data_IF_784534694417
#
_entry.id   IF_784534694417
#
_cell.length_a   1.000
_cell.length_b   1.000
_cell.length_c   1.000
_cell.angle_alpha   90.00
_cell.angle_beta   90.00
_cell.angle_gamma   90.00
#
_symmetry.space_group_name_H-M   'P 1'
#
loop_
_entity.id
_entity.type
_entity.pdbx_description
1 polymer ?
#
# COMPACT_ATOMS: atom_id res chain seq x y z
N UNK A 1 24.46 -11.96 -25.79
CA UNK A 1 23.17 -11.98 -24.57
C UNK A 1 22.94 -10.77 -24.08
N UNK A 2 21.62 -10.05 -24.72
CA UNK A 2 20.90 -9.09 -24.25
C UNK A 2 20.44 -9.24 -22.75
N UNK A 3 20.56 -8.39 -22.10
CA UNK A 3 19.95 -8.77 -20.04
C UNK A 3 18.50 -8.95 -20.84
N UNK A 4 17.68 -9.53 -20.17
CA UNK A 4 15.85 -9.60 -20.43
C UNK A 4 15.42 -7.96 -19.32
N UNK A 5 15.63 -6.72 -20.24
CA UNK A 5 15.26 -5.83 -19.98
C UNK A 5 14.02 -5.75 -19.07
N UNK A 6 13.11 -6.51 -19.01
CA UNK A 6 11.90 -6.72 -18.41
C UNK A 6 11.52 -7.30 -17.01
N UNK A 7 12.46 -8.32 -16.54
CA UNK A 7 11.88 -8.60 -15.56
C UNK A 7 11.46 -7.99 -14.08
N UNK A 8 10.13 -8.47 -13.69
CA UNK A 8 9.66 -8.12 -12.55
C UNK A 8 10.65 -8.01 -11.55
N UNK A 9 10.60 -6.46 -10.88
CA UNK A 9 11.62 -6.46 -9.10
C UNK A 9 11.22 -7.07 -8.49
N UNK A 10 12.05 -7.89 -7.17
CA UNK A 10 12.05 -8.01 -6.55
C UNK A 10 11.34 -7.50 -5.18
N UNK A 11 10.39 -8.00 -4.15
CA UNK A 11 9.63 -7.60 -3.25
C UNK A 11 10.70 -6.34 -2.52
N UNK A 12 11.57 -6.31 -2.02
CA UNK A 12 12.54 -5.33 -1.36
C UNK A 12 12.61 -4.00 -2.39
N UNK A 13 12.74 -4.26 -3.30
CA UNK A 13 12.73 -3.34 -4.57
C UNK A 13 11.50 -2.00 -5.08
N UNK A 14 10.29 -3.12 -4.31
CA UNK A 14 8.78 -2.19 -4.65
C UNK A 14 8.98 -1.42 -3.15
N UNK A 15 7.90 -0.26 -3.92
CA UNK A 15 6.94 0.42 -2.47
C UNK A 15 5.33 0.36 -2.71
N UNK A 16 4.62 0.07 -1.79
CA UNK A 16 3.11 -0.23 -1.76
C UNK A 16 2.85 1.22 -2.61
N UNK A 17 1.98 1.01 -4.18
CA UNK A 17 1.55 1.62 -4.57
C UNK A 17 0.37 2.60 -4.11
N UNK A 18 0.03 3.52 -3.67
CA UNK A 18 -1.55 4.25 -3.28
C UNK A 18 -2.14 5.05 -4.19
N UNK A 19 -3.19 4.70 -5.27
CA UNK A 19 -3.59 5.00 -6.06
C UNK A 19 -3.73 7.03 -5.24
N UNK A 20 -3.92 8.19 -6.27
CA UNK A 20 -4.09 9.43 -5.75
C UNK A 20 -3.53 9.90 -4.79
N UNK A 21 -2.10 9.69 -4.13
CA UNK A 21 -1.47 9.86 -2.91
C UNK A 21 -0.55 11.40 -3.66
N UNK A 22 -1.05 12.12 -2.83
CA UNK A 22 -0.27 13.54 -2.98
C UNK A 22 1.40 13.59 -2.82
N UNK A 23 1.72 14.11 -3.78
CA UNK A 23 3.13 14.31 -3.58
C UNK A 23 4.07 15.34 -4.28
N UNK A 24 4.66 16.35 -3.35
CA UNK A 24 5.49 15.81 -1.94
C UNK A 24 4.97 16.41 -0.95
N UNK A 25 4.74 15.48 0.13
CA UNK A 25 4.24 16.47 1.63
C UNK A 25 5.90 16.25 2.71
N UNK A 26 6.51 17.52 2.80
CA UNK A 26 7.57 17.34 3.38
C UNK A 26 7.53 16.64 4.68
N UNK A 27 8.76 15.44 4.40
CA UNK A 27 9.12 14.53 5.58
C UNK A 27 8.07 13.15 5.53
N UNK A 28 7.39 13.33 4.65
CA UNK A 28 6.18 11.94 4.03
C UNK A 28 6.56 11.57 2.74
N UNK A 29 6.08 10.20 2.89
CA UNK A 29 6.02 9.80 1.33
C UNK A 29 4.96 9.97 0.52
N UNK A 30 3.93 10.98 1.17
CA UNK A 30 2.79 11.57 0.32
C UNK A 30 1.63 11.74 1.12
N UNK A 31 0.66 12.80 0.90
CA UNK A 31 -0.21 12.93 1.70
C UNK A 31 -1.96 12.08 1.21
N UNK A 32 -2.67 11.93 2.43
CA UNK A 32 -3.81 11.26 1.89
C UNK A 32 -4.63 11.97 2.90
N UNK A 33 -5.80 12.72 1.47
CA UNK A 33 -6.41 13.59 2.16
C UNK A 33 -8.16 12.74 2.06
N UNK A 34 -9.37 13.54 3.08
CA UNK A 34 -10.52 12.94 3.02
C UNK A 34 -11.04 12.43 2.14
N UNK A 35 -11.14 13.64 0.50
CA UNK A 35 -11.79 13.08 -0.52
C UNK A 35 -10.84 11.64 -1.05
N UNK A 36 -9.85 11.29 -0.76
CA UNK A 36 -8.84 10.18 -1.49
C UNK A 36 -9.52 9.18 -0.70
N UNK A 37 -10.24 8.94 0.43
CA UNK A 37 -10.49 8.20 0.81
C UNK A 37 -11.69 7.70 0.55
N UNK A 38 -12.91 8.70 0.37
CA UNK A 38 -14.11 8.74 -0.21
C UNK A 38 -14.09 8.54 -1.33
N UNK A 39 -13.53 8.74 -2.09
CA UNK A 39 -12.70 8.15 -3.77
C UNK A 39 -12.38 6.79 -3.75
N UNK A 40 -12.01 6.15 -2.51
CA UNK A 40 -11.68 4.46 -2.54
C UNK A 40 -12.34 3.64 -1.92
N UNK A 41 -13.99 4.59 -1.41
CA UNK A 41 -15.34 4.34 -0.92
C UNK A 41 -15.18 3.48 0.78
N UNK A 42 -15.90 2.47 1.09
CA UNK A 42 -16.27 2.26 2.32
C UNK A 42 -15.07 1.10 2.76
N UNK A 43 -14.31 0.53 1.73
CA UNK A 43 -12.92 -0.27 1.71
C UNK A 43 -11.60 0.41 2.50
N UNK A 44 -11.83 2.11 2.54
CA UNK A 44 -10.74 2.45 3.06
C UNK A 44 -9.70 2.81 2.15
N UNK A 45 -8.36 3.13 2.44
CA UNK A 45 -7.12 3.61 1.73
C UNK A 45 -6.92 2.21 0.31
N UNK A 46 -6.90 1.92 -0.45
CA UNK A 46 -6.29 0.63 -1.72
C UNK A 46 -4.62 1.38 -2.18
N UNK A 47 -4.22 -0.06 -1.25
CA UNK A 47 -2.96 -0.31 -1.12
C UNK A 47 -1.90 -1.23 -2.29
N UNK A 48 -1.61 -1.23 -3.32
CA UNK A 48 -1.32 -2.16 -3.95
C UNK A 48 0.14 -2.39 -4.11
N UNK A 49 0.30 -3.95 -4.16
CA UNK A 49 1.59 -4.46 -4.32
C UNK A 49 1.53 -4.99 -5.95
N UNK A 50 2.63 -3.93 -6.65
CA UNK A 50 2.80 -4.11 -7.77
C UNK A 50 3.38 -5.88 -8.05
N UNK A 51 3.23 -6.76 -9.26
CA UNK A 51 4.06 -7.62 -9.49
C UNK A 51 5.26 -7.61 -9.13
N UNK A 52 6.19 -9.30 -8.59
CA UNK A 52 7.13 -9.02 -8.14
C UNK A 52 7.38 -10.32 -8.89
N UNK A 53 9.11 -10.22 -8.63
CA UNK A 53 9.93 -11.33 -9.10
C UNK A 53 9.71 -12.82 -8.21
N UNK A 54 8.72 -14.06 -8.99
CA UNK A 54 8.66 -15.01 -8.70
C UNK A 54 7.31 -15.13 -8.09
N UNK A 55 6.50 -14.25 -8.36
CA UNK A 55 5.30 -13.98 -7.53
C UNK A 55 4.76 -15.61 -8.29
N UNK A 56 4.17 -16.63 -7.15
CA UNK A 56 3.53 -17.57 -7.18
C UNK A 56 2.21 -17.51 -6.28
N UNK A 57 1.92 -18.99 -6.79
CA UNK A 57 0.06 -19.24 -6.22
C UNK A 57 0.60 -19.94 -4.66
N UNK A 58 0.03 -19.42 -3.81
CA UNK A 58 0.04 -19.53 -2.37
C UNK A 58 0.95 -18.77 -1.84
N UNK A 59 1.83 -17.93 -2.49
CA UNK A 59 2.35 -16.41 -1.84
C UNK A 59 1.25 -15.96 -0.80
N UNK A 60 1.87 -15.74 0.33
CA UNK A 60 0.69 -15.17 1.41
C UNK A 60 1.27 -13.68 1.58
N UNK A 61 0.66 -12.77 1.23
CA UNK A 61 0.85 -11.26 1.34
C UNK A 61 -0.19 -10.61 2.41
N UNK A 62 0.61 -10.05 2.96
CA UNK A 62 0.09 -9.09 4.28
C UNK A 62 0.48 -7.08 4.07
N UNK A 63 -0.37 -6.72 4.94
CA UNK A 63 -0.67 -5.09 4.13
C UNK A 63 -0.30 -5.34 6.07
N UNK A 64 0.87 -4.35 5.97
CA UNK A 64 0.87 -3.29 7.84
C UNK A 64 0.88 -2.03 7.77
N UNK A 65 0.47 -1.45 8.41
CA UNK A 65 0.21 0.32 8.78
C UNK A 65 0.45 0.58 10.12
N UNK A 66 1.41 1.14 10.70
CA UNK A 66 1.94 1.66 12.17
C UNK A 66 2.02 0.45 12.61
N UNK A 67 0.98 -0.73 13.11
CA UNK A 67 1.74 -1.83 13.54
C UNK A 67 2.74 -2.47 12.49
N UNK A 68 3.62 -3.15 13.26
CA UNK A 68 4.85 -3.92 12.55
C UNK A 68 4.47 -5.71 12.60
N UNK A 69 3.66 -5.59 13.97
CA UNK A 69 3.16 -7.31 13.88
C UNK A 69 1.86 -7.41 13.88
N UNK A 70 0.57 -6.68 13.28
CA UNK A 70 -0.43 -6.97 13.54
C UNK A 70 -1.03 -6.50 12.02
N UNK A 71 -1.40 -7.40 11.02
CA UNK A 71 -1.76 -6.96 9.54
C UNK A 71 -2.53 -6.06 9.78
N UNK A 72 -3.19 -5.37 8.82
CA UNK A 72 -4.13 -4.52 9.14
C UNK A 72 -5.24 -4.92 7.77
N UNK A 73 -4.73 -5.88 6.48
CA UNK A 73 -5.77 -7.27 5.56
C UNK A 73 -4.11 -7.84 4.89
N UNK A 74 -4.87 -8.96 4.26
CA UNK A 74 -3.85 -10.14 3.72
C UNK A 74 -4.50 -10.59 2.87
N UNK A 75 -4.20 -11.53 2.14
CA UNK A 75 -4.14 -12.36 1.11
C UNK A 75 -3.48 -13.03 0.22
N UNK A 76 -3.72 -14.29 0.01
CA UNK A 76 -3.14 -15.70 -0.76
C UNK A 76 -2.89 -15.51 -2.30
N UNK A 77 -2.14 -15.50 -2.90
CA UNK A 77 -2.37 -15.39 -4.12
C UNK A 77 -2.58 -16.23 -5.11
N UNK A 78 -3.76 -16.36 -6.14
CA UNK A 78 -4.33 -17.63 -6.41
C UNK A 78 -3.49 -17.83 -7.96
N UNK A 79 -3.74 -19.20 -8.06
CA UNK A 79 -3.38 -19.48 -9.53
C UNK A 79 -3.80 -18.81 -10.63
N UNK A 80 -4.51 -17.73 -10.69
CA UNK A 80 -5.06 -17.06 -11.75
C UNK A 80 -4.18 -15.89 -11.81
N UNK A 81 -3.70 -15.06 -10.24
CA UNK A 81 -3.12 -14.50 -10.39
C UNK A 81 -1.36 -14.17 -10.51
N UNK A 82 -1.00 -15.86 -10.01
CA UNK A 82 -0.09 -15.91 -10.33
C UNK A 82 0.36 -16.26 -11.87
N UNK A 83 -0.31 -16.46 -12.27
CA UNK A 83 -0.21 -16.94 -13.79
C UNK A 83 -0.24 -15.64 -14.94
N UNK A 84 -1.43 -14.66 -14.71
CA UNK A 84 -1.32 -13.25 -15.02
C UNK A 84 -0.42 -12.44 -15.08
N UNK A 85 0.44 -12.42 -13.83
CA UNK A 85 0.87 -11.83 -13.11
C UNK A 85 0.55 -10.47 -12.98
N UNK A 86 -0.56 -10.45 -11.62
CA UNK A 86 -1.38 -9.68 -11.62
C UNK A 86 -0.91 -8.89 -10.33
N UNK A 87 -1.23 -7.57 -9.62
CA UNK A 87 -0.89 -6.77 -8.84
C UNK A 87 -2.05 -7.04 -7.97
N UNK A 88 -1.83 -7.26 -6.59
CA UNK A 88 -2.44 -7.88 -5.36
C UNK A 88 -2.86 -6.08 -4.96
N UNK A 89 -4.01 -6.29 -4.46
CA UNK A 89 -4.48 -5.07 -3.94
C UNK A 89 -5.52 -5.31 -2.51
N UNK A 90 -4.95 -4.80 -1.23
CA UNK A 90 -5.13 -4.25 -0.35
C UNK A 90 -5.64 -3.33 0.02
N UNK A 91 -6.45 -3.26 1.65
CA UNK A 91 -6.70 -1.93 1.98
C UNK A 91 -6.50 -1.48 3.44
N UNK A 92 -6.45 -0.60 3.56
CA UNK A 92 -6.31 -0.07 5.09
C UNK A 92 -7.63 0.94 5.23
N UNK A 93 -8.53 -0.03 6.15
CA UNK A 93 -9.75 0.29 6.81
C UNK A 93 -9.78 2.38 7.55
N UNK A 94 -10.37 2.79 7.03
CA UNK A 94 -10.00 4.69 7.50
C UNK A 94 -10.34 4.48 9.40
N UNK A 95 -10.54 3.21 9.94
CA UNK A 95 -10.64 3.80 11.01
C UNK A 95 -9.21 3.26 11.68
N UNK A 96 -8.78 2.95 10.84
CA UNK A 96 -6.55 2.50 11.08
C UNK A 96 -6.23 3.37 10.81
N UNK A 97 -6.71 4.42 10.17
CA UNK A 97 -5.89 6.10 9.80
C UNK A 97 -6.89 6.99 10.37
N UNK A 98 -5.62 7.56 11.32
CA UNK A 98 -5.98 8.45 12.15
C UNK A 98 -5.13 9.66 11.90
N UNK A 99 -5.78 10.92 11.74
CA UNK A 99 -5.24 12.18 11.34
C UNK A 99 -3.57 12.56 12.04
N UNK A 100 -3.07 12.51 10.92
CA UNK A 100 -1.38 12.95 11.52
C UNK A 100 -0.48 12.13 10.76
N UNK A 101 0.41 11.74 11.02
CA UNK A 101 1.83 10.64 10.65
C UNK A 101 1.25 9.39 10.78
N UNK A 102 1.09 8.49 9.58
CA UNK A 102 0.37 7.25 9.61
C UNK A 102 1.49 6.40 8.78
N UNK A 103 2.23 5.52 9.76
CA UNK A 103 3.12 4.40 9.03
C UNK A 103 4.22 3.80 9.92
N UNK A 104 4.62 3.05 9.61
CA UNK A 104 5.07 2.93 8.06
C UNK A 104 4.04 2.04 7.69
N UNK A 105 4.10 1.97 6.50
CA UNK A 105 3.08 1.56 5.39
C UNK A 105 3.80 0.42 4.65
N UNK A 106 3.90 -0.76 4.79
CA UNK A 106 4.45 -1.75 3.88
C UNK A 106 3.22 -3.28 3.82
N UNK A 107 4.16 -3.98 2.44
CA UNK A 107 3.92 -5.14 2.57
C UNK A 107 5.10 -6.03 2.88
N UNK A 108 4.91 -7.31 3.42
CA UNK A 108 5.30 -8.54 4.19
C UNK A 108 4.91 -9.86 2.94
N UNK A 109 5.80 -10.53 2.38
CA UNK A 109 5.41 -11.53 1.61
C UNK A 109 6.02 -12.85 2.41
N UNK A 110 5.15 -13.99 2.64
CA UNK A 110 5.71 -14.98 2.63
C UNK A 110 5.26 -16.26 1.58
N UNK A 111 6.72 -16.28 1.42
CA UNK A 111 6.70 -17.69 -0.05
C UNK A 111 6.46 -19.11 0.73
N UNK A 112 6.49 -19.87 -0.34
CA UNK A 112 6.27 -21.28 0.17
C UNK A 112 7.06 -22.04 0.56
N UNK A 113 8.45 -21.23 0.05
CA UNK A 113 9.70 -21.58 0.99
C UNK A 113 9.73 -21.17 2.52
N UNK A 114 8.98 -20.47 2.87
CA UNK A 114 8.84 -19.78 4.12
C UNK A 114 9.79 -18.38 3.78
N UNK A 115 10.41 -18.45 2.62
CA UNK A 115 11.43 -16.80 2.84
C UNK A 115 10.50 -15.92 2.74
N UNK A 116 10.82 -14.76 3.52
CA UNK A 116 10.15 -13.44 4.01
C UNK A 116 10.93 -12.19 3.09
N UNK A 117 10.15 -11.82 2.52
CA UNK A 117 10.39 -10.59 2.17
C UNK A 117 9.78 -9.05 2.31
N UNK A 118 9.92 -8.55 2.45
CA UNK A 118 9.11 -6.71 2.83
C UNK A 118 9.51 -5.84 1.88
N UNK A 119 8.30 -4.83 1.46
CA UNK A 119 8.63 -3.80 0.82
C UNK A 119 9.74 -3.06 1.27
N UNK A 120 9.69 -1.48 0.77
CA UNK A 120 10.36 -0.68 1.28
C UNK A 120 8.89 0.22 2.25
N UNK A 121 9.27 0.56 3.11
CA UNK A 121 8.11 1.63 4.02
C UNK A 121 7.78 2.73 3.41
N UNK A 122 6.41 3.21 3.23
CA UNK A 122 6.37 4.38 3.43
C UNK A 122 5.50 5.35 4.68
N UNK A 123 5.38 6.65 4.81
CA UNK A 123 5.51 7.37 5.64
C UNK A 123 3.97 8.33 5.74
N UNK A 124 3.09 8.52 5.89
CA UNK A 124 1.91 8.70 4.87
C UNK A 124 1.23 10.24 6.33
N UNK A 125 0.80 11.21 5.35
CA UNK A 125 0.86 12.44 5.86
C UNK A 125 -1.14 12.01 5.90
N UNK A 126 -1.81 11.79 6.30
CA UNK A 126 -3.29 11.92 6.98
C UNK A 126 -3.66 13.15 7.60
N UNK A 127 -4.39 13.97 6.44
CA UNK A 127 -4.98 15.14 6.91
C UNK A 127 -6.88 14.67 6.66
N UNK A 128 -7.59 14.50 7.10
CA UNK A 128 -9.63 14.42 7.37
C UNK A 128 -9.82 15.38 7.82
N UNK A 129 -8.99 16.52 8.14
CA UNK A 129 -9.98 17.82 9.11
C UNK A 129 -10.62 18.55 7.39
N UNK A 130 -11.71 18.47 7.50
CA UNK A 130 -12.27 19.54 6.42
C UNK A 130 -11.68 20.52 6.82
N UNK A 131 -11.24 21.52 5.61
CA UNK A 131 -10.85 22.83 6.55
C UNK A 131 -12.50 23.46 7.10
N UNK A 132 -12.18 24.41 8.01
CA UNK A 132 -12.66 25.15 9.30
C UNK A 132 -13.07 26.69 8.54
N UNK A 133 -13.04 26.67 7.22
CA UNK A 133 -12.95 27.97 6.94
C UNK A 133 -14.59 28.44 6.80
N UNK A 134 -14.33 28.60 7.64
CA UNK A 134 -16.09 29.91 8.20
C UNK A 134 -15.25 31.58 7.55
N UNK A 135 -15.86 31.61 6.13
CA UNK A 135 -15.89 32.40 5.60
C UNK A 135 -16.59 33.45 6.14
N UNK A 136 -15.96 34.45 6.60
CA UNK A 136 -16.19 35.84 7.60
C UNK A 136 -17.68 36.38 6.60
N UNK A 137 -18.82 35.92 5.92
CA UNK A 137 -19.45 36.88 4.96
C UNK A 137 -19.53 38.46 5.97
N UNK A 138 -18.77 39.03 5.43
CA UNK A 138 -18.35 40.77 5.91
C UNK A 138 -19.36 41.50 4.56
#
# INVERSE_FOLDING_TARGET
MTPELNAPPFVAQLSPYIPGLTTPVVGFSGGVHQLLLENHGSTGLICILRTYAGQLEGDFIELFCSDLLVPVDFHTVTEQEAREAKPITLHISMARLADGAAGPVFFRVTHLDHRLEETQRLTLKIDTVAPTGSDPIT
#
